data_IF_328050376294
#
_entry.id   IF_328050376294
#
_cell.length_a   1.000
_cell.length_b   1.000
_cell.length_c   1.000
_cell.angle_alpha   90.00
_cell.angle_beta   90.00
_cell.angle_gamma   90.00
#
_symmetry.space_group_name_H-M   'P 1'
#
loop_
_entity.id
_entity.type
_entity.pdbx_description
1 polymer ?
#
# COMPACT_ATOMS: atom_id res chain seq x y z
N UNK A 1 -56.66 -26.13 18.33
CA UNK A 1 -55.96 -26.57 17.05
C UNK A 1 -55.61 -25.49 15.80
N UNK A 2 -54.06 -25.38 15.76
CA UNK A 2 -54.10 -24.10 14.40
C UNK A 2 -54.49 -24.44 13.65
N UNK A 3 -55.17 -23.42 12.74
CA UNK A 3 -55.23 -23.67 11.74
C UNK A 3 -54.36 -23.55 10.43
N UNK A 4 -54.22 -24.45 9.69
CA UNK A 4 -53.69 -24.40 8.55
C UNK A 4 -53.46 -23.43 7.62
N UNK A 5 -52.21 -22.45 7.33
CA UNK A 5 -51.59 -21.58 6.82
C UNK A 5 -52.31 -21.28 5.12
N UNK A 6 -52.82 -20.85 4.76
CA UNK A 6 -53.65 -20.25 3.29
C UNK A 6 -52.70 -21.26 2.69
N UNK A 7 -53.24 -21.48 1.45
CA UNK A 7 -52.27 -21.75 -0.03
C UNK A 7 -50.75 -20.69 -0.52
N UNK A 8 -49.69 -21.03 -0.64
CA UNK A 8 -49.25 -19.84 -1.64
C UNK A 8 -50.14 -19.52 -2.44
N UNK A 9 -49.54 -18.26 -3.03
CA UNK A 9 -50.19 -17.52 -4.36
C UNK A 9 -50.24 -18.10 -5.67
N UNK A 10 -50.49 -18.25 -6.63
CA UNK A 10 -50.30 -19.10 -7.88
C UNK A 10 -48.59 -17.88 -8.60
N UNK A 11 -47.88 -18.55 -8.69
CA UNK A 11 -46.71 -17.93 -9.15
C UNK A 11 -47.05 -17.54 -10.46
N UNK A 12 -46.14 -16.09 -10.31
CA UNK A 12 -46.60 -15.33 -11.81
C UNK A 12 -45.77 -15.91 -12.94
N UNK A 13 -46.86 -15.38 -14.27
CA UNK A 13 -46.93 -16.61 -15.15
C UNK A 13 -45.02 -16.33 -15.72
N UNK A 14 -44.33 -15.55 -15.80
CA UNK A 14 -42.82 -15.16 -16.22
C UNK A 14 -41.68 -16.41 -15.15
N UNK A 15 -42.53 -16.61 -13.94
CA UNK A 15 -41.34 -17.22 -12.92
C UNK A 15 -41.75 -19.03 -13.10
N UNK A 16 -43.33 -18.74 -13.80
CA UNK A 16 -43.15 -20.14 -13.91
C UNK A 16 -42.74 -20.81 -15.77
N UNK A 17 -42.41 -19.79 -16.29
CA UNK A 17 -41.92 -19.88 -17.75
C UNK A 17 -40.17 -19.93 -17.55
N UNK A 18 -39.79 -19.19 -16.44
CA UNK A 18 -38.50 -19.58 -15.94
C UNK A 18 -37.90 -20.28 -15.67
N UNK A 19 -38.67 -21.61 -14.52
CA UNK A 19 -38.67 -22.71 -13.63
C UNK A 19 -39.06 -23.84 -14.55
N UNK A 20 -39.83 -23.79 -15.61
CA UNK A 20 -40.18 -24.52 -16.55
C UNK A 20 -39.20 -24.76 -17.92
N UNK A 21 -38.13 -24.00 -18.24
CA UNK A 21 -37.22 -23.97 -19.01
C UNK A 21 -35.84 -24.92 -18.83
N UNK A 22 -36.18 -26.37 -20.04
CA UNK A 22 -36.08 -27.50 -19.69
C UNK A 22 -34.05 -27.27 -20.76
N UNK A 23 -34.23 -26.14 -21.45
CA UNK A 23 -32.72 -26.10 -22.46
C UNK A 23 -31.79 -24.57 -22.39
N UNK A 24 -31.05 -24.80 -21.83
CA UNK A 24 -29.71 -23.61 -21.81
C UNK A 24 -30.43 -22.59 -23.25
N UNK A 25 -30.71 -20.83 -22.73
CA UNK A 25 -30.27 -20.57 -24.32
C UNK A 25 -29.28 -20.11 -24.90
N UNK A 26 -29.24 -19.99 -26.08
CA UNK A 26 -28.23 -20.03 -26.68
C UNK A 26 -27.19 -19.06 -26.84
N UNK A 27 -27.48 -17.94 -25.95
CA UNK A 27 -26.22 -16.99 -25.54
C UNK A 27 -25.73 -17.44 -24.18
N UNK A 28 -26.39 -18.40 -23.56
CA UNK A 28 -25.63 -18.71 -22.07
C UNK A 28 -24.01 -18.94 -22.47
N UNK A 29 -24.36 -20.01 -23.45
CA UNK A 29 -22.95 -20.79 -23.81
C UNK A 29 -22.14 -19.38 -23.65
N UNK A 30 -22.13 -18.79 -25.00
CA UNK A 30 -21.40 -17.55 -25.45
C UNK A 30 -20.74 -16.17 -24.35
N UNK A 31 -21.89 -16.35 -23.40
CA UNK A 31 -21.54 -14.96 -22.48
C UNK A 31 -20.82 -16.08 -21.12
N UNK A 32 -21.36 -17.00 -20.41
CA UNK A 32 -19.92 -17.93 -20.22
C UNK A 32 -18.71 -17.94 -20.34
N UNK A 33 -18.22 -18.54 -21.71
CA UNK A 33 -17.21 -18.08 -21.90
C UNK A 33 -16.71 -16.93 -22.15
N UNK A 34 -17.40 -15.79 -22.82
CA UNK A 34 -16.71 -14.30 -22.49
C UNK A 34 -16.07 -14.16 -21.64
N UNK A 35 -16.76 -14.29 -20.61
CA UNK A 35 -16.47 -13.91 -19.09
C UNK A 35 -14.87 -14.00 -18.85
N UNK A 36 -14.57 -15.09 -18.61
CA UNK A 36 -13.02 -15.71 -18.43
C UNK A 36 -12.15 -14.35 -18.96
N UNK A 37 -12.75 -14.08 -20.55
CA UNK A 37 -11.74 -13.64 -21.82
C UNK A 37 -11.99 -11.79 -21.14
N UNK A 38 -13.26 -11.58 -20.75
CA UNK A 38 -13.48 -10.17 -20.48
C UNK A 38 -12.94 -9.57 -18.94
N UNK A 39 -12.70 -10.73 -18.17
CA UNK A 39 -11.93 -11.10 -16.77
C UNK A 39 -10.49 -10.27 -17.01
N UNK A 40 -9.97 -11.48 -17.95
CA UNK A 40 -8.65 -11.29 -18.28
C UNK A 40 -7.71 -9.93 -18.98
N UNK A 41 -8.91 -9.49 -19.48
CA UNK A 41 -8.29 -8.35 -20.88
C UNK A 41 -8.58 -7.13 -19.15
N UNK A 42 -9.82 -7.17 -18.59
CA UNK A 42 -10.05 -6.10 -17.73
C UNK A 42 -9.04 -5.97 -16.85
N UNK A 43 -8.08 -7.16 -16.29
CA UNK A 43 -7.19 -7.23 -15.55
C UNK A 43 -5.86 -6.73 -15.85
N UNK A 44 -5.83 -6.97 -17.03
CA UNK A 44 -4.52 -6.98 -17.98
C UNK A 44 -4.45 -5.23 -17.97
N UNK A 45 -6.05 -4.54 -18.14
CA UNK A 45 -5.94 -3.23 -18.44
C UNK A 45 -6.06 -2.02 -17.17
N UNK A 46 -6.48 -2.68 -16.15
CA UNK A 46 -6.29 -2.61 -14.87
C UNK A 46 -4.65 -2.51 -13.89
N UNK A 47 -3.42 -3.44 -14.97
CA UNK A 47 -2.60 -2.94 -14.69
C UNK A 47 -1.29 -2.25 -15.02
N UNK A 48 -1.58 -0.95 -14.17
CA UNK A 48 -0.59 -0.08 -14.47
C UNK A 48 0.76 -0.68 -14.77
N UNK A 49 1.61 -0.90 -15.86
CA UNK A 49 2.97 -1.04 -15.70
C UNK A 49 3.65 0.21 -15.35
N UNK A 50 3.69 1.02 -14.36
CA UNK A 50 4.34 1.08 -14.12
C UNK A 50 5.04 -0.04 -13.46
N UNK A 51 6.53 -0.48 -14.41
CA UNK A 51 7.61 -0.91 -14.10
C UNK A 51 7.97 -0.30 -12.18
N UNK A 52 7.34 -1.10 -11.43
CA UNK A 52 8.00 -0.31 -9.55
C UNK A 52 9.81 -0.53 -10.24
N UNK A 53 9.87 0.83 -9.88
CA UNK A 53 11.49 0.89 -9.08
C UNK A 53 12.23 -0.56 -8.45
N UNK A 54 13.11 -1.05 -9.16
CA UNK A 54 14.29 -2.14 -8.16
C UNK A 54 14.12 -1.42 -6.49
N UNK A 55 14.63 -0.39 -6.59
CA UNK A 55 14.91 0.44 -5.50
C UNK A 55 13.63 0.53 -4.46
N UNK A 56 12.57 0.83 -5.10
CA UNK A 56 11.42 0.59 -4.34
C UNK A 56 11.32 -0.74 -4.28
N UNK A 57 10.83 -1.48 -4.75
CA UNK A 57 10.75 -3.27 -4.32
C UNK A 57 11.34 -3.55 -3.46
N UNK A 58 12.74 -3.24 -3.26
CA UNK A 58 13.51 -3.57 -2.65
C UNK A 58 13.45 -2.88 -1.33
N UNK A 59 13.12 -2.01 -1.01
CA UNK A 59 12.75 -1.28 0.10
C UNK A 59 11.17 -1.69 0.63
N UNK A 60 10.38 -2.26 0.03
CA UNK A 60 8.79 -2.81 0.22
C UNK A 60 9.07 -4.03 0.94
N UNK A 61 10.23 -4.73 0.20
CA UNK A 61 10.61 -6.00 0.73
C UNK A 61 11.70 -5.64 2.33
N UNK A 62 12.90 -4.94 2.59
CA UNK A 62 12.75 -4.59 3.73
C UNK A 62 12.12 -3.87 4.53
N UNK A 63 10.80 -2.85 4.17
CA UNK A 63 9.70 -2.98 5.07
C UNK A 63 9.32 -3.79 5.78
N UNK A 64 8.87 -4.57 5.23
CA UNK A 64 8.19 -5.87 5.52
C UNK A 64 9.40 -7.03 6.86
N UNK A 65 10.36 -7.15 6.14
CA UNK A 65 11.37 -8.42 6.88
C UNK A 65 12.43 -7.97 8.04
N UNK A 66 12.71 -6.46 7.84
CA UNK A 66 13.06 -6.16 8.71
C UNK A 66 11.99 -5.21 9.89
N UNK A 67 10.91 -5.46 9.95
CA UNK A 67 9.92 -5.29 10.76
C UNK A 67 9.33 -3.85 11.14
N UNK A 68 9.34 -3.37 9.93
CA UNK A 68 8.67 -1.56 10.27
C UNK A 68 7.17 -1.29 10.42
N UNK A 69 6.84 -2.85 9.55
CA UNK A 69 5.53 -2.58 9.15
C UNK A 69 4.64 -3.22 10.81
N UNK A 70 5.40 -4.04 11.76
CA UNK A 70 5.06 -4.02 13.08
C UNK A 70 4.73 -2.94 14.15
N UNK A 71 5.26 -1.80 13.41
CA UNK A 71 5.19 -0.68 14.62
C UNK A 71 4.46 0.53 13.87
N UNK A 72 5.11 0.62 12.67
CA UNK A 72 4.09 1.54 11.01
C UNK A 72 3.20 1.44 10.48
N UNK A 73 2.64 -0.29 10.89
CA UNK A 73 1.32 -0.49 10.17
C UNK A 73 2.04 -1.20 8.87
N UNK A 74 1.38 -2.20 8.45
CA UNK A 74 1.74 -2.68 6.83
C UNK A 74 1.75 -1.40 5.98
N UNK A 75 0.78 -0.26 6.16
CA UNK A 75 0.49 0.57 4.89
C UNK A 75 1.14 2.15 5.73
N UNK A 76 1.35 2.04 6.44
CA UNK A 76 1.32 3.24 7.38
C UNK A 76 1.10 3.76 8.22
N UNK A 77 -0.17 2.59 8.50
CA UNK A 77 -0.97 3.83 8.97
C UNK A 77 -0.95 3.76 10.36
N UNK A 78 0.12 3.55 11.29
CA UNK A 78 0.94 3.95 12.51
C UNK A 78 0.34 2.73 13.61
N UNK A 79 0.63 2.51 14.88
CA UNK A 79 0.30 1.83 15.73
C UNK A 79 1.18 2.07 17.16
N UNK A 80 1.74 1.34 16.92
CA UNK A 80 3.27 1.27 18.17
C UNK A 80 4.40 2.38 17.99
N UNK A 81 4.52 2.76 16.68
CA UNK A 81 4.90 3.96 16.17
C UNK A 81 3.97 4.88 15.49
N UNK A 82 4.48 6.43 14.59
CA UNK A 82 3.50 7.14 14.14
C UNK A 82 3.33 6.59 13.10
N UNK A 83 2.12 7.30 12.87
CA UNK A 83 1.92 6.96 10.85
C UNK A 83 3.22 7.58 9.79
N UNK A 84 2.91 6.75 8.86
CA UNK A 84 3.61 7.33 7.60
C UNK A 84 2.82 8.38 6.60
N UNK A 85 1.67 7.52 6.29
CA UNK A 85 0.58 7.43 5.28
C UNK A 85 0.15 9.19 5.60
N UNK A 86 0.06 9.95 3.90
CA UNK A 86 -0.32 11.33 3.72
C UNK A 86 0.42 12.26 4.30
N UNK A 87 1.96 11.72 3.58
CA UNK A 87 2.60 12.96 3.82
C UNK A 87 3.54 12.46 5.18
N UNK A 88 2.89 12.40 6.34
CA UNK A 88 3.59 12.16 7.51
C UNK A 88 4.95 12.17 7.73
N UNK A 89 6.11 11.41 7.81
CA UNK A 89 7.52 11.30 6.88
C UNK A 89 7.70 12.38 6.49
N UNK A 90 7.37 13.14 5.33
CA UNK A 90 8.04 14.20 4.74
C UNK A 90 7.49 15.26 5.69
N UNK A 91 6.54 15.65 6.40
CA UNK A 91 6.19 16.20 7.39
C UNK A 91 7.48 16.22 8.60
N UNK A 92 7.53 15.16 8.99
CA UNK A 92 8.61 15.06 10.25
C UNK A 92 10.25 15.14 9.54
N UNK A 93 10.49 14.56 8.75
CA UNK A 93 11.10 14.80 7.73
C UNK A 93 11.55 15.56 6.43
N UNK A 94 11.94 16.52 6.32
CA UNK A 94 11.77 17.49 5.15
C UNK A 94 12.77 16.93 4.39
N UNK A 95 13.82 17.03 4.74
CA UNK A 95 15.48 16.37 4.33
C UNK A 95 15.20 15.04 4.33
N UNK A 96 15.49 14.14 2.94
CA UNK A 96 15.86 12.61 3.47
C UNK A 96 16.85 11.89 3.56
N UNK A 97 17.95 12.80 3.85
CA UNK A 97 19.69 12.42 4.41
C UNK A 97 18.96 12.32 6.45
N UNK A 98 18.28 13.58 6.85
CA UNK A 98 18.30 13.32 8.31
C UNK A 98 16.68 12.11 8.58
N UNK A 99 15.63 12.02 7.31
CA UNK A 99 15.54 10.77 7.92
C UNK A 99 16.21 9.11 7.32
N UNK A 100 17.03 8.96 6.49
CA UNK A 100 18.15 7.90 6.59
C UNK A 100 18.96 7.94 7.87
N UNK A 101 18.94 8.95 8.64
CA UNK A 101 20.18 8.99 9.88
C UNK A 101 19.05 8.51 10.83
N UNK A 102 17.86 9.14 11.29
CA UNK A 102 17.05 8.05 11.85
C UNK A 102 16.61 6.68 11.71
N UNK A 103 16.71 5.96 11.15
CA UNK A 103 16.51 5.23 10.59
C UNK A 103 17.87 4.35 10.54
N UNK A 104 18.80 5.31 10.48
CA UNK A 104 20.51 4.77 10.88
C UNK A 104 20.86 4.14 12.18
N UNK A 105 20.40 5.13 12.73
CA UNK A 105 20.45 5.54 14.49
C UNK A 105 19.70 5.44 15.95
N UNK A 106 17.98 5.33 15.20
CA UNK A 106 17.07 5.36 16.26
C UNK A 106 17.28 6.15 17.28
N UNK A 107 16.37 6.25 18.15
CA UNK A 107 16.23 6.95 19.22
C UNK A 107 17.38 6.83 20.78
N UNK A 108 18.21 5.73 20.27
CA UNK A 108 19.16 5.87 21.54
C UNK A 108 20.65 6.31 20.78
N UNK A 109 20.66 6.06 19.56
CA UNK A 109 21.55 6.65 19.19
C UNK A 109 22.11 8.28 18.32
N UNK A 110 20.42 8.61 18.37
CA UNK A 110 20.19 10.13 18.03
C UNK A 110 20.93 10.85 18.87
N UNK A 111 22.06 12.35 18.41
CA UNK A 111 22.28 13.37 19.06
C UNK A 111 21.82 14.06 20.10
N UNK A 112 20.41 14.48 19.44
CA UNK A 112 19.79 15.43 19.75
C UNK A 112 18.53 14.96 20.78
N UNK A 113 18.19 15.80 21.29
CA UNK A 113 16.39 15.89 22.68
C UNK A 113 15.33 15.73 21.50
N UNK A 114 15.32 15.78 20.67
CA UNK A 114 14.18 15.97 19.41
C UNK A 114 14.99 15.45 18.06
N UNK A 115 13.84 14.79 17.73
CA UNK A 115 14.34 14.37 16.21
C UNK A 115 13.29 14.97 14.83
N UNK A 116 13.70 15.14 13.68
CA UNK A 116 13.46 15.49 12.90
C UNK A 116 12.63 16.84 12.99
N UNK A 117 12.12 17.47 12.03
CA UNK A 117 11.58 19.03 12.17
C UNK A 117 10.33 19.10 12.92
N UNK A 118 9.87 18.39 13.69
CA UNK A 118 8.79 18.36 14.50
C UNK A 118 8.66 19.45 15.87
N UNK A 119 10.13 18.74 16.54
CA UNK A 119 10.55 18.96 17.91
C UNK A 119 9.80 18.13 18.58
N UNK A 120 9.45 16.42 18.08
CA UNK A 120 9.16 15.59 18.93
C UNK A 120 10.40 14.97 19.78
N UNK A 121 10.25 14.66 20.73
CA UNK A 121 11.06 14.10 21.69
C UNK A 121 11.80 12.69 21.11
N UNK A 122 13.21 12.27 21.60
CA UNK A 122 13.98 11.56 20.82
C UNK A 122 13.45 9.94 21.53
N UNK A 123 12.86 10.24 22.18
CA UNK A 123 12.36 8.91 23.15
C UNK A 123 10.89 8.41 22.09
N UNK A 124 10.61 8.73 21.27
CA UNK A 124 9.48 8.39 20.47
C UNK A 124 7.96 8.61 20.97
N UNK A 125 7.47 8.31 20.07
CA UNK A 125 5.91 7.83 19.83
C UNK A 125 5.31 7.80 21.28
N UNK A 126 4.55 7.79 21.68
CA UNK A 126 4.33 7.34 23.59
C UNK A 126 5.56 6.85 24.37
N UNK A 127 6.70 7.61 24.24
CA UNK A 127 7.45 7.03 25.28
C UNK A 127 8.40 5.47 24.33
N UNK A 128 8.05 5.45 23.25
CA UNK A 128 8.54 3.58 22.49
C UNK A 128 9.91 4.79 21.87
N UNK A 129 10.97 3.58 22.02
CA UNK A 129 11.74 4.00 20.80
C UNK A 129 12.28 3.39 19.37
N UNK A 130 12.43 3.95 18.72
CA UNK A 130 12.71 3.56 17.89
C UNK A 130 13.89 3.06 17.70
N UNK A 131 14.14 1.88 17.49
CA UNK A 131 15.72 0.69 16.90
C UNK A 131 16.25 1.54 16.12
N UNK A 132 17.43 1.09 16.44
CA UNK A 132 18.80 0.99 15.40
C UNK A 132 18.55 0.71 13.79
N UNK A 133 19.09 1.00 13.18
CA UNK A 133 18.97 -0.45 12.16
C UNK A 133 20.61 -0.18 11.35
N UNK A 134 21.31 0.90 11.69
CA UNK A 134 22.94 0.94 10.97
C UNK A 134 23.74 -0.51 11.22
N UNK A 135 23.47 -1.30 12.42
CA UNK A 135 24.03 -2.59 12.64
C UNK A 135 23.43 -3.97 11.79
N UNK A 136 22.17 -4.01 10.74
CA UNK A 136 21.21 -4.90 10.44
C UNK A 136 21.28 -4.47 9.04
N UNK A 137 20.86 -3.45 8.54
CA UNK A 137 20.75 -2.86 7.39
C UNK A 137 22.00 -2.36 6.39
N UNK A 138 22.00 -2.57 5.14
CA UNK A 138 23.71 -1.97 4.50
C UNK A 138 22.99 -0.51 4.42
N UNK A 139 23.63 0.62 3.97
CA UNK A 139 23.44 2.06 3.88
C UNK A 139 22.39 2.18 2.49
N UNK A 140 22.94 1.25 1.34
CA UNK A 140 21.90 0.75 0.25
C UNK A 140 20.60 0.61 0.77
N UNK A 141 20.56 -0.79 1.39
CA UNK A 141 19.16 -1.05 1.95
C UNK A 141 18.56 0.03 2.95
N UNK A 142 19.25 0.71 3.61
CA UNK A 142 18.44 2.24 4.24
C UNK A 142 17.49 3.15 3.54
N UNK A 143 19.04 3.51 2.82
CA UNK A 143 18.18 4.36 1.50
C UNK A 143 17.09 3.70 0.19
N UNK A 144 17.03 2.56 0.52
CA UNK A 144 15.91 1.96 -0.38
C UNK A 144 14.49 1.97 0.54
N UNK A 145 14.67 1.71 1.82
CA UNK A 145 13.57 1.60 2.24
C UNK A 145 12.68 3.09 2.99
N UNK A 146 14.26 3.66 2.79
CA UNK A 146 13.62 5.52 3.03
C UNK A 146 12.89 5.97 2.34
N UNK A 147 13.07 5.54 0.47
CA UNK A 147 12.73 6.00 -0.42
C UNK A 147 11.09 5.23 -0.38
N UNK A 148 11.06 3.73 -0.17
CA UNK A 148 9.64 3.14 -0.31
C UNK A 148 8.91 4.20 0.95
N UNK A 149 9.18 4.21 1.91
CA UNK A 149 8.34 4.88 2.97
C UNK A 149 8.19 6.14 2.69
N UNK A 150 9.06 7.18 1.82
CA UNK A 150 8.71 8.46 1.41
C UNK A 150 7.75 8.45 0.56
N UNK A 151 7.94 7.63 -1.16
CA UNK A 151 7.27 7.87 -1.99
C UNK A 151 5.99 6.85 -2.44
N UNK A 152 5.90 5.57 -1.10
CA UNK A 152 5.22 4.74 -1.71
C UNK A 152 4.10 5.05 -0.53
N UNK A 153 4.52 5.05 0.96
CA UNK A 153 3.41 4.88 2.19
C UNK A 153 3.27 6.01 2.84
N UNK A 154 3.64 7.27 1.95
CA UNK A 154 4.07 8.42 2.78
C UNK A 154 2.93 8.74 1.39
N UNK A 155 3.62 8.53 0.03
CA UNK A 155 3.05 9.45 -1.16
C UNK A 155 3.39 10.44 -1.62
N UNK A 156 4.64 10.91 -1.26
CA UNK A 156 5.02 12.24 -1.06
C UNK A 156 5.73 12.48 -2.80
N UNK A 157 5.66 11.49 -3.55
CA UNK A 157 6.09 11.25 -5.01
C UNK A 157 7.52 11.38 -5.16
N UNK A 158 7.87 11.24 -6.70
CA UNK A 158 9.88 10.91 -6.37
C UNK A 158 10.73 12.16 -5.99
N UNK A 159 11.42 11.56 -5.38
CA UNK A 159 12.58 12.46 -4.49
C UNK A 159 13.80 12.44 -5.27
N UNK A 160 14.42 13.22 -6.35
CA UNK A 160 15.54 13.17 -7.43
C UNK A 160 16.67 12.83 -7.15
N UNK A 161 16.87 13.56 -5.65
CA UNK A 161 18.43 12.98 -4.70
C UNK A 161 18.50 12.44 -4.01
N UNK A 162 17.15 11.21 -3.80
CA UNK A 162 17.02 10.53 -2.93
C UNK A 162 16.67 9.05 -4.16
N UNK A 163 16.33 9.41 -5.76
CA UNK A 163 16.22 8.16 -6.83
C UNK A 163 17.88 7.80 -6.91
N UNK A 164 18.70 9.64 -7.30
CA UNK A 164 19.89 9.53 -7.81
C UNK A 164 20.67 8.75 -6.31
N UNK A 165 20.30 8.77 -5.24
CA UNK A 165 21.34 7.95 -4.07
C UNK A 165 20.73 6.23 -3.87
N UNK A 166 20.06 5.83 -4.63
CA UNK A 166 19.46 4.47 -5.20
C UNK A 166 19.49 3.66 -6.45
N UNK A 167 20.46 5.12 -6.88
CA UNK A 167 20.93 4.19 -8.19
C UNK A 167 19.83 4.88 -9.31
N UNK A 168 18.75 5.26 -9.15
CA UNK A 168 17.71 5.20 -10.10
C UNK A 168 17.60 6.76 -10.39
N UNK A 169 16.41 6.99 -11.25
CA UNK A 169 16.10 8.23 -11.93
C UNK A 169 14.48 8.68 -11.51
N UNK A 170 14.44 9.85 -11.54
CA UNK A 170 12.48 10.33 -11.19
C UNK A 170 12.36 10.09 -12.70
N UNK A 171 11.36 9.28 -13.12
CA UNK A 171 10.69 9.30 -14.53
C UNK A 171 10.09 10.54 -14.84
N UNK A 172 10.23 11.49 -15.25
CA UNK A 172 9.41 12.31 -15.34
C UNK A 172 7.59 11.99 -15.72
N UNK A 173 6.78 12.05 -14.67
CA UNK A 173 5.62 11.59 -14.51
C UNK A 173 4.85 11.69 -15.50
N UNK A 174 4.05 10.81 -16.40
CA UNK A 174 2.36 10.56 -17.08
C UNK A 174 1.81 11.01 -15.59
N UNK A 175 1.78 12.27 -15.73
CA UNK A 175 0.25 12.89 -14.33
C UNK A 175 -0.80 11.48 -15.05
N UNK A 176 -0.94 11.49 -13.76
CA UNK A 176 -2.43 10.69 -13.52
C UNK A 176 -3.90 11.07 -14.31
N UNK A 177 -4.35 11.16 -15.03
CA UNK A 177 -5.48 11.51 -15.98
C UNK A 177 -6.34 11.06 -15.21
N UNK A 178 -6.40 12.69 -14.89
CA UNK A 178 -8.12 12.52 -14.04
C UNK A 178 -8.56 13.82 -15.11
N UNK A 179 -9.78 12.72 -14.96
CA UNK A 179 -10.93 12.66 -16.02
C UNK A 179 -12.28 12.67 -15.32
#
# INVERSE_FOLDING_TARGET
TAAAPPPPPPRRPEVVAAVSRKRIPYWAVPALVALPGWAFLYAYTLDPRVEESPAIAAGREIYTSAGCAGCHGATGGGGVGPAFADGAVVETFSNFEDHVLWVELGSQGWPEETYGDTDEPVLGFNGQPMPAFGDRLSEEEILEVVRFEREVVSGFGCEAALAEATGEECEPGTEAAAE
#
